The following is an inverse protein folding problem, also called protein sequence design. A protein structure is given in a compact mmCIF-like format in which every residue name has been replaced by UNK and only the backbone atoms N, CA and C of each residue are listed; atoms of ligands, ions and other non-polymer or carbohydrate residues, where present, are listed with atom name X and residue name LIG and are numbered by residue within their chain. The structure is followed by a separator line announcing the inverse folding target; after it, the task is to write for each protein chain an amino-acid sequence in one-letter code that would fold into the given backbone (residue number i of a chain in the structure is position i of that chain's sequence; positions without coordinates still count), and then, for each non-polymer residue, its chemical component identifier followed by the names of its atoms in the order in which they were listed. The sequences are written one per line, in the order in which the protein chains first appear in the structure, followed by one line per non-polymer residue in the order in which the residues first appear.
data_IF_042894988949
#
_entry.id   IF_042894988949
#
_cell.length_a   1.000
_cell.length_b   1.000
_cell.length_c   1.000
_cell.angle_alpha   90.00
_cell.angle_beta   90.00
_cell.angle_gamma   90.00
#
_symmetry.space_group_name_H-M   'P 1'
#
loop_
_entity.id
_entity.type
_entity.pdbx_description
1 polymer ?
#
# COMPACT_ATOMS: atom_id res chain seq x y z
N UNK A 1 -27.62 -19.68 -23.61
CA UNK A 1 -26.97 -19.75 -22.25
C UNK A 1 -25.60 -20.60 -21.86
N UNK A 2 -24.44 -20.09 -22.63
CA UNK A 2 -23.96 -19.03 -22.04
C UNK A 2 -22.73 -18.53 -23.00
N UNK A 3 -22.90 -17.04 -23.46
CA UNK A 3 -22.11 -16.54 -23.65
C UNK A 3 -20.97 -15.81 -22.91
N UNK A 4 -19.01 -15.33 -22.58
CA UNK A 4 -18.79 -15.27 -23.97
C UNK A 4 -17.45 -15.63 -23.85
N UNK A 5 -16.30 -15.51 -25.25
CA UNK A 5 -15.19 -15.89 -25.33
C UNK A 5 -14.53 -14.42 -24.61
N UNK A 6 -12.58 -14.64 -24.27
CA UNK A 6 -11.63 -13.77 -24.86
C UNK A 6 -10.71 -13.81 -23.91
N UNK A 7 -9.60 -14.10 -24.24
CA UNK A 7 -8.17 -13.37 -24.37
C UNK A 7 -7.73 -12.77 -23.16
N UNK A 8 -6.42 -13.18 -22.65
CA UNK A 8 -5.75 -12.68 -22.01
C UNK A 8 -4.11 -12.92 -22.31
N UNK A 9 -3.61 -12.00 -23.68
CA UNK A 9 -2.77 -12.03 -24.19
C UNK A 9 -1.12 -12.59 -23.16
N UNK A 10 -0.73 -13.03 -23.98
CA UNK A 10 1.18 -13.26 -23.22
C UNK A 10 1.64 -12.13 -23.33
N UNK A 11 2.99 -12.31 -22.81
CA UNK A 11 4.18 -11.11 -22.63
C UNK A 11 4.95 -11.28 -22.13
N UNK A 12 5.98 -12.39 -22.44
CA UNK A 12 7.43 -12.71 -21.80
C UNK A 12 8.18 -11.60 -22.60
N UNK A 13 8.48 -10.67 -21.49
CA UNK A 13 9.70 -9.58 -21.94
C UNK A 13 11.14 -9.53 -20.39
N UNK A 14 11.98 -10.10 -21.11
CA UNK A 14 13.36 -10.23 -20.92
C UNK A 14 13.52 -8.62 -20.41
N UNK A 15 14.49 -8.65 -19.02
CA UNK A 15 15.37 -7.86 -18.50
C UNK A 15 15.27 -5.89 -18.44
N UNK A 16 14.36 -5.71 -17.12
CA UNK A 16 15.34 -4.41 -16.56
C UNK A 16 15.74 -4.80 -15.10
N UNK A 17 17.26 -5.53 -14.26
CA UNK A 17 16.94 -5.41 -13.27
C UNK A 17 16.68 -3.96 -12.85
N UNK A 18 15.54 -4.04 -12.40
CA UNK A 18 14.69 -2.70 -11.60
C UNK A 18 15.11 -3.29 -10.10
N UNK A 19 15.96 -2.53 -9.65
CA UNK A 19 16.13 -2.59 -8.17
C UNK A 19 14.27 -1.83 -7.59
N UNK A 20 13.50 -2.97 -7.68
CA UNK A 20 12.21 -2.71 -7.21
C UNK A 20 12.12 -2.92 -5.59
N UNK A 21 12.32 -1.63 -5.06
CA UNK A 21 12.78 -1.53 -3.71
C UNK A 21 10.79 -1.43 -3.37
N UNK A 22 10.31 -2.97 -3.91
CA UNK A 22 9.46 -3.01 -2.83
C UNK A 22 9.41 -3.92 -2.04
N UNK A 23 9.90 -3.38 -0.82
CA UNK A 23 10.06 -4.24 0.57
C UNK A 23 8.12 -3.89 0.90
N UNK A 24 7.71 -5.71 1.12
CA UNK A 24 6.68 -5.71 1.75
C UNK A 24 6.62 -5.54 3.48
N UNK A 25 6.07 -4.55 4.09
CA UNK A 25 6.09 -4.20 5.22
C UNK A 25 4.74 -5.04 5.69
N UNK A 26 4.87 -6.14 6.78
CA UNK A 26 3.74 -6.64 7.18
C UNK A 26 3.75 -6.49 8.38
N UNK A 27 2.56 -5.69 9.00
CA UNK A 27 2.20 -5.12 10.33
C UNK A 27 1.28 -6.33 11.01
N UNK A 28 1.02 -7.20 11.98
CA UNK A 28 -0.20 -7.17 12.83
C UNK A 28 -0.89 -6.16 13.56
N UNK A 29 -2.17 -6.45 13.38
CA UNK A 29 -3.53 -5.62 14.03
C UNK A 29 -4.42 -6.15 14.34
N UNK A 30 -5.14 -5.68 15.40
CA UNK A 30 -5.89 -6.29 16.27
C UNK A 30 -7.14 -6.14 15.27
N UNK A 31 -8.10 -7.02 15.31
CA UNK A 31 -8.88 -7.21 13.86
C UNK A 31 -10.10 -5.91 13.69
N UNK A 32 -10.48 -5.32 15.09
CA UNK A 32 -11.54 -4.27 14.90
C UNK A 32 -10.30 -2.99 14.75
N UNK A 33 -9.07 -2.53 15.00
CA UNK A 33 -8.32 -1.95 14.68
C UNK A 33 -8.03 -1.60 13.13
N UNK A 34 -7.90 -2.63 12.42
CA UNK A 34 -8.14 -3.01 10.84
C UNK A 34 -9.28 -2.83 10.39
N UNK A 35 -9.89 -2.98 10.78
CA UNK A 35 -11.74 -2.86 10.17
C UNK A 35 -11.68 -1.27 10.09
N UNK A 36 -11.69 -0.49 11.45
CA UNK A 36 -11.99 1.13 11.72
C UNK A 36 -10.67 1.52 10.38
N UNK A 37 -9.54 1.14 10.53
CA UNK A 37 -8.57 1.65 9.69
C UNK A 37 -8.71 2.04 8.12
N UNK A 38 -9.35 0.65 7.56
CA UNK A 38 -10.05 0.17 6.88
C UNK A 38 -10.97 1.13 6.07
N UNK A 39 -12.31 1.38 7.20
CA UNK A 39 -13.78 1.87 6.95
C UNK A 39 -13.28 3.52 6.66
N UNK A 40 -12.37 3.88 7.37
CA UNK A 40 -11.88 5.36 7.31
C UNK A 40 -10.78 5.62 5.67
N UNK A 41 -10.36 4.74 5.56
CA UNK A 41 -9.76 5.11 4.07
C UNK A 41 -10.79 5.11 3.00
N UNK A 42 -12.15 4.01 3.30
CA UNK A 42 -13.13 3.96 2.31
C UNK A 42 -13.93 5.03 2.26
N UNK A 43 -14.14 5.93 3.51
CA UNK A 43 -14.52 7.88 3.21
C UNK A 43 -13.82 8.73 2.78
N UNK A 44 -12.52 8.45 2.19
CA UNK A 44 -11.58 9.60 1.77
C UNK A 44 -11.14 9.07 0.24
N UNK A 45 -11.63 8.08 -0.07
CA UNK A 45 -11.07 7.35 -1.20
C UNK A 45 -10.21 7.25 -1.84
N UNK A 46 -9.64 6.40 -0.33
CA UNK A 46 -7.95 6.25 -0.79
C UNK A 46 -7.64 4.72 0.19
N UNK A 47 -6.81 4.10 -0.57
CA UNK A 47 -6.03 3.03 -0.12
C UNK A 47 -5.43 2.88 0.85
N UNK A 48 -5.50 2.11 1.99
CA UNK A 48 -4.89 1.63 3.42
C UNK A 48 -3.07 1.56 3.27
N UNK A 49 -3.14 1.00 2.22
CA UNK A 49 -1.57 1.75 1.41
C UNK A 49 -1.21 2.51 0.91
N UNK A 50 -1.97 3.46 -0.01
CA UNK A 50 -1.50 4.95 -0.40
C UNK A 50 -1.76 5.95 1.24
N UNK A 51 -1.96 5.30 2.50
CA UNK A 51 -2.15 6.24 3.44
C UNK A 51 -1.20 5.76 4.60
N UNK A 52 -0.72 4.45 4.30
CA UNK A 52 0.34 4.33 5.21
C UNK A 52 1.53 4.60 4.63
N UNK A 53 2.10 4.59 3.41
CA UNK A 53 2.98 5.09 2.62
C UNK A 53 2.89 6.10 3.10
N UNK A 54 2.21 7.21 2.80
CA UNK A 54 2.02 8.37 3.38
C UNK A 54 2.42 9.04 4.64
N UNK A 55 1.57 8.09 5.82
CA UNK A 55 2.13 8.18 7.06
C UNK A 55 3.53 8.25 7.24
N UNK A 56 4.39 6.95 6.69
CA UNK A 56 6.02 6.62 6.80
C UNK A 56 6.29 7.94 6.75
N UNK A 57 6.18 8.56 5.82
CA UNK A 57 6.92 9.52 4.79
C UNK A 57 6.44 10.73 6.06
N UNK A 58 5.61 11.07 6.20
CA UNK A 58 5.00 12.16 6.97
C UNK A 58 6.19 11.91 8.60
N UNK A 59 5.99 10.91 9.06
CA UNK A 59 6.58 10.55 10.37
C UNK A 59 8.08 10.47 10.35
N UNK A 60 8.47 9.84 9.57
CA UNK A 60 9.97 10.39 8.92
C UNK A 60 10.86 11.72 8.91
N UNK A 61 9.97 12.26 8.22
CA UNK A 61 9.88 13.96 8.10
C UNK A 61 10.13 14.32 9.32
N UNK A 62 8.73 14.21 10.66
CA UNK A 62 9.24 14.36 12.23
C UNK A 62 10.00 14.24 12.72
N UNK A 63 10.39 12.76 12.99
CA UNK A 63 11.15 12.47 13.64
C UNK A 63 13.06 12.85 13.33
N UNK A 64 13.00 13.07 11.63
CA UNK A 64 14.21 13.77 11.87
C UNK A 64 14.38 15.03 11.79
N UNK A 65 13.15 15.63 12.14
CA UNK A 65 13.11 17.21 12.81
C UNK A 65 13.51 17.28 14.48
N UNK A 66 13.28 16.26 14.78
CA UNK A 66 13.65 15.90 16.27
C UNK A 66 12.31 16.48 17.09
N UNK A 67 11.06 16.38 16.48
CA UNK A 67 9.99 16.80 16.98
C UNK A 67 9.26 15.40 18.09
N UNK A 68 10.02 14.61 18.49
CA UNK A 68 9.73 13.76 18.93
C UNK A 68 10.41 13.33 19.85
N UNK A 69 11.58 13.95 20.27
CA UNK A 69 12.79 13.95 21.23
C UNK A 69 12.44 14.75 22.14
N UNK A 70 11.43 13.93 23.41
CA UNK A 70 11.03 14.84 24.89
C UNK A 70 11.08 13.69 25.52
#
# INVERSE_FOLDING_TARGET
MFMDSDTRTVSDKKKKRKTNKEAQLVIRLDTEQRKRFIDACQDIDSSASRELRGFIKKFLKHYEKGEFDD
#
